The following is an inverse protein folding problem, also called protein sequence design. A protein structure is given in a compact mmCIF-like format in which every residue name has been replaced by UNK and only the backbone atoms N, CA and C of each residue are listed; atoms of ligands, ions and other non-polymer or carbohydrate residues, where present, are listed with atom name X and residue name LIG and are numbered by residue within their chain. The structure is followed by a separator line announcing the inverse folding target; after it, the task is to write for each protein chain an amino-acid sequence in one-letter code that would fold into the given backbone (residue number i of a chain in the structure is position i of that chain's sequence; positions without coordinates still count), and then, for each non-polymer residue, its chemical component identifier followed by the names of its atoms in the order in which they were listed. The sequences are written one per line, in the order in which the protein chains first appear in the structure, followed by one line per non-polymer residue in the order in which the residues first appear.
data_IF_389372749647
#
_entry.id   IF_389372749647
#
_cell.length_a   1.000
_cell.length_b   1.000
_cell.length_c   1.000
_cell.angle_alpha   90.00
_cell.angle_beta   90.00
_cell.angle_gamma   90.00
#
_symmetry.space_group_name_H-M   'P 1'
#
loop_
_entity.id
_entity.type
_entity.pdbx_description
1 polymer ?
#
# COMPACT_ATOMS: atom_id res chain seq x y z
N UNK A 1 7.30 -9.94 -6.85
CA UNK A 1 7.59 -11.17 -7.55
C UNK A 1 6.33 -11.45 -8.72
N UNK A 2 6.49 -11.84 -9.92
CA UNK A 2 5.34 -11.62 -10.37
C UNK A 2 4.76 -13.53 -10.35
N UNK A 3 3.06 -13.12 -9.60
CA UNK A 3 2.64 -14.67 -9.80
C UNK A 3 1.43 -15.41 -10.61
N UNK A 4 1.25 -14.42 -11.47
CA UNK A 4 0.54 -14.61 -12.59
C UNK A 4 0.65 -13.62 -13.80
N UNK A 5 -0.34 -13.09 -15.25
CA UNK A 5 0.21 -12.25 -15.71
C UNK A 5 0.06 -11.19 -15.10
N UNK A 6 -1.33 -10.92 -14.29
CA UNK A 6 -1.72 -9.62 -13.84
C UNK A 6 -1.21 -9.61 -12.25
N UNK A 7 -0.90 -10.37 -11.45
CA UNK A 7 -0.79 -10.47 -9.84
C UNK A 7 0.58 -10.39 -9.91
N UNK A 8 1.25 -9.78 -9.02
CA UNK A 8 2.71 -9.30 -8.44
C UNK A 8 2.22 -9.76 -6.88
N UNK A 9 3.38 -10.70 -6.06
CA UNK A 9 3.13 -10.41 -4.75
C UNK A 9 4.62 -9.93 -4.05
N UNK A 10 4.21 -9.07 -2.88
CA UNK A 10 5.39 -8.63 -2.72
C UNK A 10 5.68 -9.23 -0.84
N UNK A 11 6.16 -10.03 -0.47
CA UNK A 11 6.48 -10.92 1.01
C UNK A 11 7.42 -9.75 1.32
N UNK A 12 7.06 -9.67 2.84
CA UNK A 12 7.84 -9.17 3.88
C UNK A 12 8.43 -10.16 4.27
N UNK A 13 9.73 -10.41 4.67
CA UNK A 13 10.34 -11.36 5.51
C UNK A 13 11.42 -11.36 6.68
N UNK A 14 11.28 -9.64 6.59
CA UNK A 14 12.01 -9.15 7.93
C UNK A 14 11.37 -9.29 8.72
N UNK A 15 11.48 -10.45 9.95
CA UNK A 15 10.89 -11.08 11.29
C UNK A 15 11.32 -9.75 12.36
N UNK A 16 12.46 -8.72 12.42
CA UNK A 16 12.37 -8.49 13.18
C UNK A 16 12.09 -6.57 13.49
N UNK A 17 11.36 -6.50 12.19
CA UNK A 17 10.46 -5.72 11.43
C UNK A 17 9.51 -5.90 11.05
N UNK A 18 8.33 -5.13 11.62
CA UNK A 18 6.83 -5.14 11.54
C UNK A 18 6.44 -4.55 10.24
N UNK A 19 6.01 -5.23 9.37
CA UNK A 19 5.50 -4.34 7.69
C UNK A 19 4.46 -5.25 7.47
N UNK A 20 3.96 -5.16 6.34
CA UNK A 20 3.21 -6.09 5.58
C UNK A 20 3.42 -7.03 4.63
N UNK A 21 2.64 -7.79 3.78
CA UNK A 21 3.29 -8.00 2.49
C UNK A 21 2.14 -7.06 1.47
N UNK A 22 2.62 -7.21 0.39
CA UNK A 22 2.17 -6.40 -0.92
C UNK A 22 1.41 -6.46 -1.71
N UNK A 23 0.62 -6.40 -2.46
CA UNK A 23 0.30 -7.12 -4.11
C UNK A 23 -0.16 -6.17 -4.96
N UNK A 24 0.20 -6.27 -6.14
CA UNK A 24 -0.03 -5.49 -6.82
C UNK A 24 -1.27 -6.05 -8.43
N UNK A 25 -2.00 -5.37 -8.64
CA UNK A 25 -2.85 -5.96 -9.71
C UNK A 25 -2.75 -4.93 -10.99
N UNK A 26 -1.79 -6.05 -11.69
CA UNK A 26 -1.41 -4.92 -13.46
C UNK A 26 -2.77 -4.81 -14.03
N UNK A 27 -2.21 -5.39 -15.06
CA UNK A 27 -3.28 -5.02 -16.51
C UNK A 27 -4.13 -3.65 -17.03
N UNK A 28 -5.20 -3.50 -16.70
CA UNK A 28 -6.55 -2.48 -16.64
C UNK A 28 -6.74 -1.92 -15.21
N UNK A 29 -5.93 -3.02 -14.78
CA UNK A 29 -6.52 -2.30 -13.29
C UNK A 29 -5.33 -1.33 -12.45
N UNK A 30 -3.91 -1.64 -12.21
CA UNK A 30 -3.21 -0.59 -11.87
C UNK A 30 -3.27 -0.88 -10.45
N UNK A 31 -3.41 -1.30 -9.47
CA UNK A 31 -3.72 -0.88 -7.89
C UNK A 31 -2.89 -1.43 -7.23
N UNK A 32 -2.18 -0.79 -6.26
CA UNK A 32 -1.60 -1.78 -5.12
C UNK A 32 -2.01 -1.79 -4.13
N UNK A 33 -1.97 -2.71 -3.29
CA UNK A 33 -3.03 -3.36 -2.39
C UNK A 33 -1.94 -3.32 -0.95
N UNK A 34 -2.14 -2.70 0.13
CA UNK A 34 -1.47 -2.37 1.18
C UNK A 34 -0.52 -1.78 1.08
N UNK A 35 0.18 -0.70 0.86
CA UNK A 35 1.67 -0.13 0.85
C UNK A 35 2.82 -0.51 2.06
N UNK A 36 2.46 -0.34 2.71
CA UNK A 36 2.73 -1.30 4.26
C UNK A 36 3.38 0.50 4.70
N UNK A 37 3.92 0.19 5.73
CA UNK A 37 5.02 1.57 6.54
C UNK A 37 5.56 2.12 5.55
N UNK A 38 5.73 3.33 5.27
CA UNK A 38 6.15 4.56 4.93
C UNK A 38 7.96 4.37 4.62
N UNK A 39 8.26 4.07 5.80
CA UNK A 39 9.69 4.05 5.43
C UNK A 39 10.52 2.52 5.05
N UNK A 40 9.57 2.08 4.39
CA UNK A 40 9.93 0.25 3.52
C UNK A 40 9.55 0.57 2.06
N UNK A 41 8.55 2.00 1.99
CA UNK A 41 7.57 1.97 0.81
C UNK A 41 8.71 2.13 -0.33
N UNK A 42 10.44 2.84 -0.23
CA UNK A 42 11.10 2.95 -1.21
C UNK A 42 11.35 1.77 -1.70
N UNK A 43 11.92 0.63 -0.70
CA UNK A 43 12.33 -0.95 -1.25
C UNK A 43 11.37 -1.41 -1.98
N UNK A 44 9.87 -1.60 -1.35
CA UNK A 44 8.49 -2.12 -2.28
C UNK A 44 8.82 -1.50 -3.31
N UNK A 45 9.13 0.14 -3.56
CA UNK A 45 9.20 0.44 -4.67
C UNK A 45 10.21 -0.01 -5.98
N UNK A 46 11.30 0.06 -5.35
CA UNK A 46 12.54 -0.82 -6.14
C UNK A 46 12.15 -2.43 -6.60
N UNK A 47 11.17 -2.97 -5.65
CA UNK A 47 10.77 -4.61 -6.04
C UNK A 47 9.81 -4.45 -7.26
N UNK A 48 9.06 -3.36 -7.30
CA UNK A 48 8.06 -3.45 -8.32
C UNK A 48 8.62 -2.99 -9.75
N UNK A 49 9.87 -1.88 -9.45
CA UNK A 49 10.64 -1.32 -10.73
C UNK A 49 11.45 -2.42 -11.64
N UNK A 50 12.04 -3.73 -10.56
CA UNK A 50 12.20 -4.85 -10.99
C UNK A 50 11.32 -5.69 -11.96
N UNK A 51 10.09 -5.39 -11.66
CA UNK A 51 9.12 -6.37 -12.37
C UNK A 51 8.68 -5.61 -13.21
N UNK A 52 9.16 -3.87 -13.81
CA UNK A 52 8.96 -3.16 -14.74
C UNK A 52 7.61 -2.31 -14.58
N UNK A 53 7.45 -2.10 -12.72
CA UNK A 53 6.07 -1.53 -12.58
C UNK A 53 6.95 -0.07 -11.92
N UNK A 54 6.13 1.11 -12.42
CA UNK A 54 6.68 2.67 -11.75
C UNK A 54 5.73 2.78 -11.06
N UNK A 55 6.38 3.76 -10.18
CA UNK A 55 5.33 4.73 -9.23
C UNK A 55 4.38 5.23 -10.09
N UNK A 56 4.59 5.78 -11.28
CA UNK A 56 3.74 6.31 -11.97
C UNK A 56 2.58 5.15 -12.97
N UNK A 57 2.83 4.23 -12.77
CA UNK A 57 1.32 3.56 -13.25
C UNK A 57 0.59 3.06 -12.70
N UNK A 58 1.09 2.99 -11.14
CA UNK A 58 -0.26 3.03 -9.96
C UNK A 58 -1.06 4.12 -9.95
N UNK A 59 -2.38 3.52 -10.20
CA UNK A 59 -3.65 4.38 -10.49
C UNK A 59 -4.82 4.25 -9.24
N UNK A 60 -4.37 3.14 -8.56
CA UNK A 60 -5.24 2.59 -7.44
C UNK A 60 -4.55 2.07 -6.38
N UNK A 61 -4.84 2.49 -5.07
CA UNK A 61 -4.14 1.81 -3.49
C UNK A 61 -5.26 2.03 -3.10
N UNK A 62 -5.02 0.65 -2.71
CA UNK A 62 -6.60 -0.39 -1.80
C UNK A 62 -5.65 -0.72 -0.74
N UNK A 63 -6.50 -0.51 0.55
CA UNK A 63 -6.06 -0.77 1.51
C UNK A 63 -6.91 -1.67 2.26
N UNK A 64 -6.78 -3.02 2.85
CA UNK A 64 -7.51 -3.84 4.01
C UNK A 64 -7.75 -3.75 4.73
N UNK A 65 -7.40 -2.92 5.50
CA UNK A 65 -7.75 -2.28 6.91
C UNK A 65 -6.49 -1.56 7.03
N UNK A 66 -6.37 0.14 7.94
CA UNK A 66 -6.05 0.89 8.54
C UNK A 66 -5.01 0.94 9.61
N UNK A 67 -4.49 -0.63 9.71
CA UNK A 67 -3.43 -0.51 10.72
C UNK A 67 -1.70 -0.24 10.16
N UNK A 68 -0.87 0.98 10.56
CA UNK A 68 0.08 1.51 9.92
C UNK A 68 1.04 1.10 9.14
N UNK A 69 0.82 -0.55 9.28
CA UNK A 69 1.54 -1.43 9.00
C UNK A 69 1.29 -1.95 7.41
N UNK A 70 0.06 -1.73 7.19
CA UNK A 70 -0.47 -2.00 5.80
C UNK A 70 -0.92 -0.73 5.43
N UNK A 71 -1.56 0.21 5.93
CA UNK A 71 -1.93 1.51 4.90
C UNK A 71 -1.23 2.94 4.98
N UNK A 72 -0.15 3.21 6.12
CA UNK A 72 0.72 4.32 6.12
C UNK A 72 1.32 4.75 5.49
N UNK A 73 1.96 4.02 3.86
CA UNK A 73 2.73 4.06 3.01
C UNK A 73 2.02 5.28 1.97
N UNK A 74 0.57 4.81 2.28
CA UNK A 74 -0.85 5.67 1.37
C UNK A 74 -0.52 6.79 1.32
N UNK A 75 0.02 7.57 2.00
CA UNK A 75 0.16 9.15 2.17
C UNK A 75 0.70 9.57 1.07
N UNK A 76 1.87 8.75 0.71
CA UNK A 76 2.58 9.20 -0.49
C UNK A 76 2.57 9.35 -1.55
N UNK A 77 0.47 8.10 -1.62
CA UNK A 77 0.70 8.56 -3.38
C UNK A 77 -0.53 9.89 -3.10
N UNK A 78 -1.16 10.42 -1.69
CA UNK A 78 -2.08 11.28 -2.10
C UNK A 78 -1.64 12.44 -2.50
N UNK A 79 -1.44 12.52 -3.39
CA UNK A 79 -1.17 13.81 -4.66
C UNK A 79 -2.40 14.03 -5.57
N UNK A 80 -3.43 13.48 -5.48
CA UNK A 80 -4.35 14.17 -6.51
C UNK A 80 -4.90 13.02 -7.75
N UNK A 81 -3.84 12.23 -7.76
CA UNK A 81 -4.13 11.39 -9.55
C UNK A 81 -4.02 10.23 -8.62
N UNK A 82 -4.23 9.43 -7.44
CA UNK A 82 -4.09 8.32 -7.13
C UNK A 82 -5.09 7.92 -6.22
N UNK A 83 -6.46 7.14 -6.84
CA UNK A 83 -7.12 6.97 -5.88
C UNK A 83 -7.05 6.09 -4.77
N UNK A 84 -7.14 6.48 -3.39
CA UNK A 84 -6.74 5.53 -2.27
C UNK A 84 -8.49 5.01 -1.34
N UNK A 85 -8.64 3.85 -1.56
CA UNK A 85 -9.67 3.40 -1.49
C UNK A 85 -9.29 2.39 -0.17
N UNK A 86 -10.08 2.31 0.92
CA UNK A 86 -10.39 2.18 2.45
C UNK A 86 -11.86 1.65 2.71
N UNK A 87 -12.38 0.93 3.54
CA UNK A 87 -13.41 0.23 3.77
C UNK A 87 -13.86 1.11 4.82
N UNK A 88 -15.51 1.93 5.04
CA UNK A 88 -15.37 2.94 5.61
C UNK A 88 -15.84 3.08 6.75
N UNK A 89 -15.75 1.63 7.32
CA UNK A 89 -16.17 1.91 8.85
C UNK A 89 -14.28 2.18 9.25
N UNK A 90 -13.49 1.69 8.55
CA UNK A 90 -11.73 1.81 8.58
C UNK A 90 -11.74 3.52 8.62
N UNK A 91 -12.43 4.03 7.92
CA UNK A 91 -12.42 5.51 7.49
C UNK A 91 -12.82 6.02 9.15
N UNK A 92 -14.11 6.02 9.50
CA UNK A 92 -14.99 6.13 10.31
C UNK A 92 -13.76 6.06 11.70
N UNK A 93 -13.12 5.26 11.64
CA UNK A 93 -11.94 4.87 13.30
C UNK A 93 -10.64 5.87 12.95
N UNK A 94 -10.13 6.24 11.61
CA UNK A 94 -9.64 6.67 11.51
C UNK A 94 -9.43 8.25 11.88
N UNK A 95 -10.71 9.07 11.41
CA UNK A 95 -11.63 10.27 11.91
C UNK A 95 -11.57 10.28 13.39
N UNK A 96 -12.04 9.25 13.58
CA UNK A 96 -11.97 9.31 15.36
C UNK A 96 -10.85 9.15 15.93
N UNK A 97 -10.95 7.82 17.48
CA UNK A 97 -9.90 7.83 18.00
C UNK A 97 -8.73 6.92 17.59
N UNK A 98 -8.92 6.34 16.40
CA UNK A 98 -8.02 5.49 15.84
C UNK A 98 -7.30 6.23 14.98
N UNK A 99 -7.55 7.56 14.33
CA UNK A 99 -6.21 8.30 13.65
C UNK A 99 -5.20 8.95 14.72
N UNK A 100 -5.89 9.43 15.48
CA UNK A 100 -4.77 10.10 16.78
C UNK A 100 -4.02 8.38 17.40
N UNK A 101 -4.52 7.68 17.86
CA UNK A 101 -3.44 6.63 18.41
C UNK A 101 -2.49 5.89 17.63
N UNK A 102 -3.13 6.55 16.13
CA UNK A 102 -1.93 5.74 15.24
C UNK A 102 -0.98 7.26 14.75
N UNK A 103 -1.22 8.34 15.15
CA UNK A 103 -0.30 9.30 14.97
C UNK A 103 -0.57 9.82 13.36
N UNK A 104 -1.51 9.45 12.92
CA UNK A 104 -1.36 9.59 11.32
C UNK A 104 -2.11 11.51 11.01
N UNK A 105 -2.98 11.94 12.27
CA UNK A 105 -3.58 13.11 12.15
C UNK A 105 -2.87 13.87 13.20
#
# INVERSE_FOLDING_TARGET
MKYSDDIYVYEWANYFDNNCNSYYIGGGVKALIDPGLTRYLPDLLNRMANDGIRKEDIKYVINTHSHPDHFQGSELFDQGEVGIALHRKEVDFLKGVGGELYGLF
#
